data_IF_421464662952
#
_entry.id   IF_421464662952
#
_cell.length_a   1.000
_cell.length_b   1.000
_cell.length_c   1.000
_cell.angle_alpha   90.00
_cell.angle_beta   90.00
_cell.angle_gamma   90.00
#
_symmetry.space_group_name_H-M   'P 1'
#
loop_
_entity.id
_entity.type
_entity.pdbx_description
1 polymer ?
#
# COMPACT_ATOMS: atom_id res chain seq x y z
N UNK A 1 10.12 0.83 -18.46
CA UNK A 1 10.39 0.90 -16.99
C UNK A 1 10.30 1.37 -15.90
N UNK A 2 10.08 0.43 -15.24
CA UNK A 2 8.87 1.01 -13.80
C UNK A 2 10.17 1.64 -12.82
N UNK A 3 9.24 2.89 -12.70
CA UNK A 3 9.85 3.55 -11.12
C UNK A 3 10.78 3.05 -10.54
N UNK A 4 11.75 3.68 -10.18
CA UNK A 4 12.73 3.10 -9.04
C UNK A 4 12.00 2.98 -7.93
N UNK A 5 10.96 3.20 -7.98
CA UNK A 5 10.19 3.56 -6.23
C UNK A 5 9.50 1.83 -6.48
N UNK A 6 8.62 1.29 -7.56
CA UNK A 6 8.01 0.33 -8.09
C UNK A 6 9.08 -0.75 -7.73
N UNK A 7 9.99 -0.97 -7.95
CA UNK A 7 11.35 -1.83 -7.64
C UNK A 7 11.18 -1.85 -6.32
N UNK A 8 12.04 -0.65 -5.61
CA UNK A 8 11.81 -0.44 -4.02
C UNK A 8 10.39 -1.15 -3.30
N UNK A 9 9.19 -1.32 -3.83
CA UNK A 9 8.15 -1.09 -3.12
C UNK A 9 8.20 -2.95 -3.22
N UNK A 10 8.34 -3.26 -4.74
CA UNK A 10 8.46 -5.41 -4.84
C UNK A 10 9.76 -5.45 -3.73
N UNK A 11 10.41 -5.17 -3.77
CA UNK A 11 11.81 -5.68 -1.93
C UNK A 11 11.17 -5.71 -1.10
N UNK A 12 10.38 -4.65 -0.44
CA UNK A 12 10.07 -4.76 0.42
C UNK A 12 8.59 -5.48 0.81
N UNK A 13 7.81 -5.36 -0.37
CA UNK A 13 6.82 -6.39 -0.25
C UNK A 13 7.52 -7.87 0.12
N UNK A 14 8.07 -8.59 -0.59
CA UNK A 14 9.31 -9.48 -0.40
C UNK A 14 10.10 -9.60 0.84
N UNK A 15 10.36 -8.46 1.93
CA UNK A 15 10.65 -8.58 2.81
C UNK A 15 9.55 -8.81 3.79
N UNK A 16 8.30 -8.07 3.42
CA UNK A 16 7.49 -8.18 3.95
C UNK A 16 7.04 -9.60 4.70
N UNK A 17 7.33 -10.52 3.79
CA UNK A 17 6.57 -12.00 3.90
C UNK A 17 5.28 -12.19 2.69
N UNK A 18 4.51 -12.81 3.45
CA UNK A 18 3.31 -13.75 2.48
C UNK A 18 3.25 -14.56 2.29
N UNK A 19 2.57 -15.23 1.47
CA UNK A 19 2.27 -16.50 0.88
C UNK A 19 3.21 -15.94 -0.84
N UNK A 20 2.51 -14.99 -1.04
CA UNK A 20 3.36 -14.29 -2.93
C UNK A 20 3.45 -12.74 -2.64
N UNK A 21 4.51 -12.34 -2.90
CA UNK A 21 4.90 -11.27 -2.58
C UNK A 21 4.38 -9.96 -4.69
N UNK A 22 4.62 -11.18 -5.39
CA UNK A 22 4.86 -10.51 -6.62
C UNK A 22 6.09 -11.43 -7.66
N UNK A 23 5.98 -11.06 -9.19
CA UNK A 23 7.41 -11.15 -9.53
C UNK A 23 8.28 -10.29 -10.25
N UNK A 24 9.46 -10.40 -9.96
CA UNK A 24 10.17 -9.13 -10.78
C UNK A 24 9.85 -8.89 -12.49
N UNK A 25 9.22 -8.93 -12.62
CA UNK A 25 8.29 -9.07 -14.44
C UNK A 25 7.46 -7.95 -14.86
N UNK A 26 8.17 -7.30 -16.31
CA UNK A 26 6.65 -6.35 -16.57
C UNK A 26 5.39 -6.53 -15.67
N UNK A 27 4.52 -7.53 -15.90
CA UNK A 27 2.98 -7.64 -15.72
C UNK A 27 2.96 -7.32 -14.23
N UNK A 28 3.57 -7.40 -13.23
CA UNK A 28 3.65 -6.74 -11.52
C UNK A 28 3.95 -5.68 -11.96
N UNK A 29 4.20 -4.84 -12.12
CA UNK A 29 5.05 -3.40 -12.35
C UNK A 29 4.03 -2.93 -12.74
N UNK A 30 2.91 -3.61 -13.68
CA UNK A 30 1.79 -2.47 -14.25
C UNK A 30 0.40 -2.75 -13.63
N UNK A 31 0.85 -3.70 -12.64
CA UNK A 31 -0.38 -4.13 -11.61
C UNK A 31 -0.06 -3.44 -10.18
N UNK A 32 0.94 -3.00 -9.53
CA UNK A 32 1.72 -2.35 -8.79
C UNK A 32 1.05 -0.83 -9.25
N UNK A 33 1.15 0.01 -10.34
CA UNK A 33 1.33 0.83 -11.03
C UNK A 33 0.21 1.36 -11.27
N UNK A 34 -0.58 0.67 -11.56
CA UNK A 34 -2.59 1.00 -11.21
C UNK A 34 -3.19 1.11 -9.90
N UNK A 35 -2.22 -0.06 -8.62
CA UNK A 35 -2.67 0.19 -7.51
C UNK A 35 -2.63 1.14 -6.61
N UNK A 36 -0.86 1.67 -6.64
CA UNK A 36 -0.54 2.67 -6.52
C UNK A 36 0.25 3.90 -7.01
N UNK A 37 -0.25 5.27 -6.78
CA UNK A 37 0.60 6.18 -6.97
C UNK A 37 1.93 6.58 -6.28
N UNK A 38 3.24 6.60 -6.76
CA UNK A 38 4.84 6.68 -6.50
C UNK A 38 4.90 7.38 -5.01
N UNK A 39 4.11 8.31 -4.95
CA UNK A 39 3.66 8.79 -3.28
C UNK A 39 3.74 7.43 -2.54
N UNK A 40 2.39 7.29 -2.74
CA UNK A 40 1.60 6.07 -2.13
C UNK A 40 2.41 4.39 -2.08
N UNK A 41 3.44 4.53 -2.94
CA UNK A 41 4.40 3.36 -2.27
C UNK A 41 5.53 3.75 -1.31
N UNK A 42 6.13 5.13 -1.35
CA UNK A 42 6.70 5.57 -0.63
C UNK A 42 6.09 5.35 0.60
N UNK A 43 5.02 6.14 0.91
CA UNK A 43 4.42 5.89 2.30
C UNK A 43 4.25 4.59 2.76
N UNK A 44 3.98 3.63 1.90
CA UNK A 44 3.70 2.27 2.23
C UNK A 44 4.85 1.45 2.85
N UNK A 45 5.99 1.79 2.30
CA UNK A 45 7.42 1.33 2.35
C UNK A 45 7.75 2.00 3.96
N UNK A 46 7.30 3.00 4.43
CA UNK A 46 7.58 3.73 5.48
C UNK A 46 6.95 3.53 6.82
N UNK A 47 5.87 2.62 6.59
CA UNK A 47 5.04 1.78 7.50
C UNK A 47 5.98 0.53 8.33
N UNK A 48 6.47 0.89 9.33
CA UNK A 48 6.99 -0.35 10.33
C UNK A 48 6.25 -1.25 10.28
N UNK A 49 7.13 -2.05 10.52
CA UNK A 49 6.26 -3.50 10.88
C UNK A 49 5.29 -3.93 12.28
N UNK A 50 4.27 -3.77 11.95
CA UNK A 50 3.10 -4.02 12.77
C UNK A 50 1.87 -2.76 12.53
N UNK A 51 1.19 -2.00 13.40
CA UNK A 51 1.05 -0.83 13.38
C UNK A 51 1.40 0.16 14.10
N UNK A 52 1.52 1.49 13.47
CA UNK A 52 2.01 2.72 13.81
C UNK A 52 0.91 4.33 13.65
N UNK A 53 1.09 5.18 14.66
CA UNK A 53 0.67 6.15 14.61
C UNK A 53 1.37 6.92 13.19
N UNK A 54 0.40 8.12 13.03
CA UNK A 54 1.24 8.67 11.60
C UNK A 54 2.23 9.59 11.90
N UNK A 55 2.45 10.13 13.16
CA UNK A 55 3.38 10.77 13.44
C UNK A 55 4.81 9.73 13.23
N UNK A 56 4.78 8.76 13.67
CA UNK A 56 6.29 7.85 13.73
C UNK A 56 6.18 7.24 11.67
N UNK A 57 5.32 7.08 11.21
CA UNK A 57 5.41 7.17 9.58
C UNK A 57 6.15 8.38 9.14
N UNK A 58 5.49 9.57 9.77
CA UNK A 58 5.37 10.63 8.93
C UNK A 58 7.31 11.11 9.23
N UNK A 59 7.48 10.65 10.50
CA UNK A 59 9.33 11.20 10.76
C UNK A 59 10.19 10.03 9.93
N UNK A 60 9.76 8.76 9.24
CA UNK A 60 10.64 7.94 8.61
C UNK A 60 10.90 8.56 7.16
N UNK A 61 9.68 9.47 6.88
CA UNK A 61 9.78 10.17 5.24
C UNK A 61 10.55 11.60 5.66
N UNK A 62 10.65 12.07 6.73
CA UNK A 62 10.47 13.40 6.84
C UNK A 62 9.45 14.66 6.28
N UNK A 63 8.19 13.91 6.03
CA UNK A 63 6.94 14.77 6.09
C UNK A 63 6.66 15.41 7.24
N UNK A 64 5.24 16.64 7.15
CA UNK A 64 4.22 16.79 8.25
C UNK A 64 3.82 15.49 8.25
N UNK A 65 2.65 15.23 9.85
CA UNK A 65 1.77 14.63 9.83
C UNK A 65 0.73 14.76 9.23
N UNK A 66 0.24 15.70 9.09
CA UNK A 66 -1.32 15.72 8.78
C UNK A 66 -1.13 15.63 7.15
N UNK A 67 0.05 15.51 6.60
CA UNK A 67 -0.31 15.72 5.13
C UNK A 67 0.10 13.94 4.69
N UNK A 68 0.77 12.99 5.50
CA UNK A 68 0.88 11.70 5.70
C UNK A 68 -0.28 11.01 6.23
N UNK A 69 -1.38 11.43 7.08
CA UNK A 69 -2.33 10.98 6.96
C UNK A 69 -3.63 11.15 6.03
N UNK A 70 -3.46 12.20 5.26
CA UNK A 70 -4.46 11.94 4.54
C UNK A 70 -4.12 10.92 3.32
N UNK A 71 -3.06 11.15 2.99
CA UNK A 71 -2.11 9.89 2.10
C UNK A 71 -2.75 8.28 2.46
N UNK A 72 -2.35 8.19 3.95
CA UNK A 72 -2.84 7.20 4.74
C UNK A 72 -4.64 6.89 5.00
N UNK A 73 -5.18 8.04 4.99
CA UNK A 73 -6.59 7.37 4.89
C UNK A 73 -7.03 7.17 3.64
N UNK A 74 -6.75 7.74 2.34
CA UNK A 74 -6.56 7.31 1.03
C UNK A 74 -6.08 6.22 0.35
N UNK A 75 -5.13 5.27 1.33
CA UNK A 75 -4.48 4.27 0.96
C UNK A 75 -5.35 3.31 1.57
N UNK A 76 -5.79 3.41 2.92
CA UNK A 76 -6.44 2.77 4.00
C UNK A 76 -7.89 2.54 2.83
N UNK A 77 -8.53 3.61 2.37
CA UNK A 77 -9.75 3.58 1.39
C UNK A 77 -10.06 3.01 0.23
N UNK A 78 -8.51 2.92 -0.37
CA UNK A 78 -7.84 2.08 -1.62
C UNK A 78 -7.41 0.17 -0.92
N UNK A 79 -7.62 0.00 0.15
CA UNK A 79 -6.93 -1.30 0.53
C UNK A 79 -5.36 -1.09 0.71
N UNK A 80 -4.67 -0.24 0.43
CA UNK A 80 -3.75 -0.44 0.24
C UNK A 80 -2.97 -0.63 1.53
N UNK A 81 -3.52 -0.17 2.45
CA UNK A 81 -2.69 -0.40 3.79
C UNK A 81 -3.97 -0.59 4.93
N UNK A 82 -3.99 -0.81 6.55
CA UNK A 82 -4.91 -0.85 7.12
C UNK A 82 -4.61 0.27 7.89
N UNK A 83 -5.97 0.67 8.46
CA UNK A 83 -6.34 1.56 9.38
C UNK A 83 -7.11 0.63 10.83
N UNK A 84 -6.07 1.25 12.04
CA UNK A 84 -7.36 0.71 12.85
C UNK A 84 -7.40 1.78 14.49
N UNK A 85 -8.32 2.15 15.24
CA UNK A 85 -8.22 3.24 16.03
C UNK A 85 -8.63 2.61 17.48
N UNK A 86 -7.59 3.02 18.88
CA UNK A 86 -7.38 2.63 19.49
C UNK A 86 -7.49 4.41 20.45
N UNK A 87 -8.72 4.55 21.21
CA UNK A 87 -9.08 5.87 21.39
C UNK A 87 -8.68 7.05 21.01
N UNK A 88 -8.28 7.79 21.06
CA UNK A 88 -8.72 8.86 19.75
C UNK A 88 -7.25 8.76 19.05
N UNK A 89 -6.29 7.79 18.46
CA UNK A 89 -5.08 7.66 17.91
C UNK A 89 -5.86 6.36 16.85
N UNK A 90 -5.50 6.77 15.51
CA UNK A 90 -5.36 6.05 13.86
C UNK A 90 -4.34 5.39 14.33
N UNK A 91 -3.96 4.25 14.28
CA UNK A 91 -3.10 3.31 13.53
C UNK A 91 -2.73 2.86 12.21
N UNK A 92 -1.84 2.85 11.46
CA UNK A 92 -1.94 2.10 10.09
C UNK A 92 -1.24 0.76 10.66
N UNK A 93 -1.18 0.06 9.38
CA UNK A 93 -0.68 -1.08 9.52
C UNK A 93 -0.28 -1.16 8.02
N UNK A 94 0.96 -2.04 7.11
CA UNK A 94 1.22 -2.22 5.89
C UNK A 94 0.78 -3.77 5.54
N UNK A 95 -0.05 -4.11 5.08
CA UNK A 95 -0.16 -5.99 5.02
C UNK A 95 0.85 -6.14 3.84
N UNK A 96 0.73 -7.52 3.77
CA UNK A 96 1.97 -8.25 2.73
C UNK A 96 0.70 -7.73 1.43
N UNK A 97 1.31 -8.38 0.36
CA UNK A 97 0.72 -8.44 -1.03
C UNK A 97 -0.32 -9.36 -1.09
N UNK A 98 0.37 -10.53 -0.73
CA UNK A 98 -0.88 -11.79 -0.73
C UNK A 98 -0.61 -12.34 0.71
N UNK A 99 -1.52 -12.68 1.09
CA UNK A 99 -2.67 -12.39 1.27
C UNK A 99 -3.01 -11.04 1.93
N UNK A 100 -3.78 -10.37 1.11
CA UNK A 100 -4.16 -8.40 2.00
C UNK A 100 -4.06 -7.89 0.76
N UNK A 101 -3.25 -6.70 0.12
CA UNK A 101 -3.44 -5.99 -0.96
C UNK A 101 -4.25 -6.53 -2.10
N UNK A 102 -3.59 -7.87 -2.53
CA UNK A 102 -4.32 -8.09 -3.52
C UNK A 102 -5.68 -8.55 -3.34
N UNK A 103 -6.33 -9.20 -2.37
CA UNK A 103 -7.26 -9.52 -2.46
C UNK A 103 -8.46 -8.02 -1.87
N UNK A 104 -7.75 -7.52 -1.35
CA UNK A 104 -8.73 -6.00 -0.71
C UNK A 104 -9.22 -5.53 -1.99
N UNK A 105 -8.60 -5.49 -2.96
CA UNK A 105 -9.45 -4.91 -4.47
C UNK A 105 -10.11 -5.25 -4.62
N UNK A 106 -10.48 -6.56 -4.29
CA UNK A 106 -11.99 -7.29 -4.93
C UNK A 106 -12.94 -7.50 -3.86
N UNK A 107 -12.73 -7.84 -2.68
CA UNK A 107 -13.77 -7.67 -1.96
C UNK A 107 -14.59 -6.37 -1.42
N UNK A 108 -14.53 -5.74 -2.02
CA UNK A 108 -15.14 -3.93 -2.32
C UNK A 108 -16.52 -4.61 -2.67
N UNK A 109 -16.61 -5.78 -3.46
CA UNK A 109 -17.70 -5.85 -4.40
C UNK A 109 -18.11 -4.93 -5.40
N UNK A 110 -17.62 -3.96 -5.74
CA UNK A 110 -18.26 -3.53 -7.10
C UNK A 110 -17.59 -3.29 -8.39
N UNK A 111 -17.79 -2.94 -9.61
CA UNK A 111 -17.52 -3.07 -10.57
C UNK A 111 -17.35 -1.82 -11.29
N UNK A 112 -16.48 -0.99 -10.70
CA UNK A 112 -16.18 0.29 -11.67
C UNK A 112 -15.59 0.32 -12.55
N UNK A 113 -15.15 1.35 -13.63
CA UNK A 113 -13.87 1.02 -15.01
C UNK A 113 -12.53 0.47 -14.27
N UNK A 114 -12.54 0.81 -12.93
CA UNK A 114 -10.97 1.11 -12.26
C UNK A 114 -11.12 -0.83 -11.84
N UNK A 115 -12.04 -1.45 -11.61
CA UNK A 115 -11.77 -3.05 -10.56
C UNK A 115 -11.92 -3.85 -12.03
N UNK A 116 -12.75 -3.01 -12.97
CA UNK A 116 -12.33 -4.60 -14.63
C UNK A 116 -11.18 -3.56 -15.30
N UNK A 117 -10.34 -2.47 -15.17
CA UNK A 117 -9.00 -2.70 -15.78
C UNK A 117 -7.96 -3.72 -14.71
N UNK A 118 -8.38 -3.61 -13.46
CA UNK A 118 -7.70 -4.22 -12.48
C UNK A 118 -7.48 -5.48 -12.71
N UNK A 119 -9.12 -6.31 -12.95
CA UNK A 119 -9.50 -7.48 -13.32
C UNK A 119 -8.11 -8.14 -14.41
N UNK A 120 -7.41 -7.21 -15.64
CA UNK A 120 -7.45 -7.68 -16.82
C UNK A 120 -5.75 -7.68 -16.61
N UNK A 121 -5.15 -7.24 -15.41
CA UNK A 121 -3.71 -7.25 -15.19
C UNK A 121 -3.20 -8.63 -14.39
#
# INVERSE_FOLDING_TARGET
MADKVYRQLYETMAKRGGLYSGMDIPEFYNLVEELFTPEEASVYMAIPPGYSPPGTIAGTIGKKEEDVVKILEEMAYKGLCTAGKMGDTTFYGAPPFVPGIFEFQFMRGTSTEKDIRLAKL
#
